data_IF_931026902604
#
_entry.id   IF_931026902604
#
_cell.length_a   1.000
_cell.length_b   1.000
_cell.length_c   1.000
_cell.angle_alpha   90.00
_cell.angle_beta   90.00
_cell.angle_gamma   90.00
#
_symmetry.space_group_name_H-M   'P 1'
#
loop_
_entity.id
_entity.type
_entity.pdbx_description
1 polymer ?
#
# COMPACT_ATOMS: atom_id res chain seq x y z
N UNK A 1 23.51 -1.66 5.44
CA UNK A 1 22.22 -1.35 4.64
C UNK A 1 21.96 0.42 4.07
N UNK A 2 22.03 0.98 4.58
CA UNK A 2 21.91 2.70 4.54
C UNK A 2 22.10 2.84 2.76
N UNK A 3 23.40 2.69 2.18
CA UNK A 3 23.66 3.06 0.96
C UNK A 3 22.41 1.93 -0.63
N UNK A 4 22.58 0.89 -0.28
CA UNK A 4 21.28 0.18 -0.64
C UNK A 4 19.72 1.04 -0.80
N UNK A 5 19.10 1.46 0.48
CA UNK A 5 17.71 1.93 0.28
C UNK A 5 18.62 3.07 -0.22
N UNK A 6 19.56 4.24 0.01
CA UNK A 6 19.56 5.29 -0.53
C UNK A 6 19.42 5.07 -2.39
N UNK A 7 19.90 4.16 -2.79
CA UNK A 7 19.80 4.09 -4.26
C UNK A 7 18.25 3.96 -4.54
N UNK A 8 17.95 2.92 -4.32
CA UNK A 8 16.57 2.36 -4.26
C UNK A 8 15.34 3.03 -4.12
N UNK A 9 15.54 3.83 -2.85
CA UNK A 9 14.11 4.74 -2.36
C UNK A 9 14.27 6.26 -2.79
N UNK A 10 15.58 6.95 -3.07
CA UNK A 10 15.82 7.69 -3.40
C UNK A 10 16.45 8.47 -4.74
N UNK A 11 17.58 7.41 -5.55
CA UNK A 11 17.88 7.62 -6.89
C UNK A 11 17.42 7.31 -7.99
N UNK A 12 17.21 6.05 -7.74
CA UNK A 12 16.11 5.16 -8.83
C UNK A 12 14.62 6.51 -9.03
N UNK A 13 13.44 6.70 -8.09
CA UNK A 13 12.54 7.14 -8.28
C UNK A 13 13.08 9.27 -8.99
N UNK A 14 14.35 9.45 -8.41
CA UNK A 14 14.84 10.54 -8.47
C UNK A 14 15.43 10.54 -10.13
N UNK A 15 15.88 9.96 -10.94
CA UNK A 15 16.11 9.40 -12.40
C UNK A 15 14.73 9.10 -13.32
N UNK A 16 14.14 8.51 -12.72
CA UNK A 16 12.19 8.63 -13.40
C UNK A 16 12.21 9.51 -13.52
N UNK A 17 12.23 10.51 -12.48
CA UNK A 17 11.47 11.95 -12.75
C UNK A 17 12.35 12.81 -13.09
N UNK A 18 13.44 12.83 -13.37
CA UNK A 18 14.26 13.22 -14.26
C UNK A 18 14.44 13.18 -15.64
N UNK A 19 13.61 11.91 -15.65
CA UNK A 19 13.34 11.38 -17.05
C UNK A 19 12.00 11.71 -17.70
N UNK A 20 11.51 12.19 -16.81
CA UNK A 20 10.06 11.95 -17.07
C UNK A 20 9.68 13.53 -17.01
N UNK A 21 10.78 14.65 -17.06
CA UNK A 21 11.27 16.29 -17.26
C UNK A 21 10.49 16.69 -16.19
N UNK A 22 10.38 16.33 -14.76
CA UNK A 22 10.11 17.06 -13.50
C UNK A 22 10.10 18.23 -13.30
N UNK A 23 9.56 19.36 -13.24
CA UNK A 23 9.26 20.63 -12.76
C UNK A 23 10.21 21.28 -11.80
N UNK A 24 10.28 19.98 -10.60
CA UNK A 24 11.33 20.20 -9.26
C UNK A 24 10.93 21.04 -8.36
N UNK A 25 9.09 21.74 -8.59
CA UNK A 25 8.49 22.58 -8.17
C UNK A 25 8.08 22.18 -7.09
N UNK A 26 8.08 22.46 -5.23
CA UNK A 26 8.28 21.72 -4.27
C UNK A 26 6.55 22.82 -3.74
N UNK A 27 5.42 22.68 -4.13
CA UNK A 27 4.21 23.72 -4.00
C UNK A 27 3.70 23.17 -2.47
N UNK A 28 3.72 24.37 -1.68
CA UNK A 28 3.55 23.89 -0.05
C UNK A 28 2.36 22.74 0.12
N UNK A 29 1.24 22.70 -0.73
CA UNK A 29 0.31 21.96 -0.80
C UNK A 29 0.62 20.57 -0.98
N UNK A 30 1.27 20.51 -1.86
CA UNK A 30 1.90 18.94 -2.23
C UNK A 30 2.84 18.39 -1.00
N UNK A 31 3.56 19.50 -0.22
CA UNK A 31 4.37 19.05 1.10
C UNK A 31 3.40 18.50 2.18
N UNK A 32 2.46 19.38 2.30
CA UNK A 32 1.18 19.02 2.81
C UNK A 32 0.50 17.42 2.68
N UNK A 33 0.42 17.41 1.41
CA UNK A 33 -0.45 15.54 1.58
C UNK A 33 0.73 15.16 1.72
N UNK A 34 1.68 15.20 1.21
CA UNK A 34 3.32 13.97 1.64
C UNK A 34 3.32 13.99 3.26
N UNK A 35 3.16 15.12 3.66
CA UNK A 35 3.42 14.96 5.40
C UNK A 35 1.89 14.47 6.04
N UNK A 36 0.77 14.37 5.35
CA UNK A 36 -0.02 13.71 5.51
C UNK A 36 -0.43 12.50 5.30
N UNK A 37 0.30 11.56 4.07
CA UNK A 37 0.51 10.46 3.78
C UNK A 37 1.40 10.25 4.61
N UNK A 38 2.20 10.29 4.69
CA UNK A 38 3.75 9.68 5.53
C UNK A 38 2.64 9.26 6.72
N UNK A 39 2.23 10.71 7.60
CA UNK A 39 1.63 10.05 8.99
C UNK A 39 1.03 8.91 9.14
N UNK A 40 -0.12 9.06 7.75
CA UNK A 40 -1.04 8.14 7.98
C UNK A 40 -0.71 6.27 7.81
N UNK A 41 0.93 6.55 6.62
CA UNK A 41 1.10 5.23 6.66
C UNK A 41 2.22 4.93 7.83
N UNK A 42 2.51 6.02 8.78
CA UNK A 42 3.29 5.57 9.95
C UNK A 42 1.96 5.12 10.91
N UNK A 43 0.97 5.50 11.15
CA UNK A 43 0.03 5.40 11.92
C UNK A 43 -0.43 3.69 11.98
N UNK A 44 -0.40 3.15 10.20
CA UNK A 44 -0.55 1.73 9.83
C UNK A 44 0.46 1.13 10.38
N UNK A 45 1.76 1.20 10.63
CA UNK A 45 2.99 0.67 10.72
C UNK A 45 2.68 0.51 12.12
N UNK A 46 2.48 1.71 13.04
CA UNK A 46 2.18 0.77 14.75
C UNK A 46 1.19 0.04 15.01
N UNK A 47 -0.06 0.08 14.24
CA UNK A 47 -1.50 -0.77 14.47
C UNK A 47 -0.22 -2.68 14.06
N UNK A 48 0.17 -2.25 13.16
CA UNK A 48 0.85 -3.16 12.80
C UNK A 48 1.92 -3.97 14.19
N UNK A 49 2.79 -3.11 14.78
CA UNK A 49 3.42 -3.72 15.63
C UNK A 49 2.66 -4.02 17.12
N UNK A 50 1.58 -3.09 17.39
CA UNK A 50 0.49 -3.15 18.16
C UNK A 50 0.09 -4.82 18.08
N UNK A 51 -0.45 -4.98 16.74
CA UNK A 51 -0.95 -6.65 16.28
C UNK A 51 -0.18 -7.31 17.12
N UNK A 52 1.35 -7.39 16.70
CA UNK A 52 2.68 -8.37 16.88
C UNK A 52 2.67 -8.39 18.54
N UNK A 53 2.37 -7.48 19.17
CA UNK A 53 2.69 -6.93 20.68
C UNK A 53 1.71 -7.83 20.99
N UNK A 54 0.08 -8.02 20.96
CA UNK A 54 -1.27 -8.52 21.26
C UNK A 54 -0.89 -10.07 21.02
N UNK A 55 0.16 -10.69 20.78
CA UNK A 55 0.44 -11.84 20.52
C UNK A 55 0.53 -12.42 19.13
N UNK A 56 0.37 -11.64 18.28
CA UNK A 56 0.41 -12.18 16.13
C UNK A 56 1.80 -12.35 16.08
N UNK A 57 1.66 -13.29 15.41
CA UNK A 57 2.79 -13.86 14.40
C UNK A 57 3.44 -13.05 13.31
N UNK A 58 4.25 -13.00 13.10
CA UNK A 58 4.92 -12.24 11.99
C UNK A 58 4.38 -13.57 10.46
N UNK A 59 4.20 -14.27 10.91
CA UNK A 59 4.23 -15.93 9.69
C UNK A 59 2.72 -15.59 9.40
N UNK A 60 1.70 -14.80 10.08
CA UNK A 60 0.42 -14.65 9.55
C UNK A 60 0.09 -13.32 9.48
N UNK A 61 0.54 -12.40 10.18
CA UNK A 61 -0.22 -10.72 10.66
C UNK A 61 1.08 -10.20 9.13
N UNK A 62 1.79 -10.15 9.06
CA UNK A 62 2.47 -9.68 7.84
C UNK A 62 1.40 -10.39 6.28
N UNK A 63 1.29 -11.69 6.04
CA UNK A 63 0.58 -12.01 4.79
C UNK A 63 -0.18 -11.61 4.70
N UNK A 64 -1.38 -11.70 5.90
CA UNK A 64 -2.62 -10.57 6.08
C UNK A 64 -2.76 -9.47 5.59
N UNK A 65 -1.72 -8.64 6.40
CA UNK A 65 -1.76 -7.20 5.83
C UNK A 65 -1.23 -6.84 4.47
N UNK A 66 -0.41 -7.48 3.83
CA UNK A 66 0.41 -7.20 2.70
C UNK A 66 -0.80 -7.79 1.63
N UNK A 67 -1.38 -8.78 2.14
CA UNK A 67 -2.55 -9.28 1.12
C UNK A 67 -3.85 -8.39 1.05
N UNK A 68 -4.22 -7.80 1.96
CA UNK A 68 -5.32 -6.71 1.62
C UNK A 68 -4.81 -5.44 1.72
N UNK A 69 -3.77 -4.80 1.65
CA UNK A 69 -3.28 -3.95 1.47
C UNK A 69 -3.59 -3.41 0.06
N UNK A 70 -3.16 -4.31 -0.86
CA UNK A 70 -3.68 -4.29 -2.43
C UNK A 70 -5.06 -3.94 -2.56
N UNK A 71 -5.91 -4.54 -1.65
CA UNK A 71 -7.68 -4.59 -1.75
C UNK A 71 -8.00 -3.56 -1.77
N UNK A 72 -7.55 -2.87 -0.76
CA UNK A 72 -7.87 -1.41 -0.37
C UNK A 72 -7.36 -0.58 -1.19
N UNK A 73 -5.97 -0.82 -1.99
CA UNK A 73 -5.74 0.27 -3.05
C UNK A 73 -6.13 0.45 -3.85
N UNK A 74 -6.95 -1.04 -4.15
CA UNK A 74 -8.00 -1.31 -5.83
C UNK A 74 -9.00 -0.44 -5.31
N UNK A 75 -9.66 -0.48 -4.02
CA UNK A 75 -10.93 0.31 -3.83
C UNK A 75 -10.88 1.33 -4.01
N UNK A 76 -10.13 2.15 -3.19
CA UNK A 76 -9.78 3.99 -2.84
C UNK A 76 -8.97 3.96 -4.61
N UNK A 77 -8.49 3.51 -5.00
CA UNK A 77 -8.17 4.17 -6.47
C UNK A 77 -9.33 4.41 -7.63
N UNK A 78 -10.17 3.08 -7.41
CA UNK A 78 -10.83 3.24 -8.33
C UNK A 78 -12.23 3.92 -8.03
N UNK A 79 -12.59 4.48 -6.64
CA UNK A 79 -13.37 5.46 -6.37
C UNK A 79 -12.86 6.77 -6.77
N UNK A 80 -11.47 7.50 -6.34
CA UNK A 80 -10.61 8.17 -6.99
C UNK A 80 -9.72 8.74 -8.15
N UNK A 81 -9.89 7.98 -8.88
CA UNK A 81 -9.69 7.81 -10.24
C UNK A 81 -10.37 6.59 -11.20
N UNK A 82 -12.13 6.89 -11.05
CA UNK A 82 -12.91 6.74 -11.78
C UNK A 82 -12.43 5.58 -12.85
N UNK A 83 -12.52 4.52 -13.78
CA UNK A 83 -12.09 3.85 -15.13
C UNK A 83 -13.08 4.76 -16.46
N UNK A 84 -12.16 5.34 -17.31
CA UNK A 84 -12.87 5.50 -18.35
C UNK A 84 -13.15 4.60 -18.75
N UNK A 85 -12.78 3.52 -19.00
CA UNK A 85 -13.28 2.17 -19.51
C UNK A 85 -14.29 1.60 -18.87
N UNK A 86 -15.42 0.73 -19.31
CA UNK A 86 -15.56 0.07 -18.28
C UNK A 86 -14.70 -0.94 -17.64
N UNK A 87 -15.00 -1.31 -16.06
CA UNK A 87 -14.00 -2.53 -15.63
C UNK A 87 -14.77 -3.61 -16.51
N UNK A 88 -13.64 -4.96 -16.72
CA UNK A 88 -14.05 -6.23 -16.79
C UNK A 88 -15.08 -6.69 -15.60
N UNK A 89 -15.96 -7.69 -15.61
CA UNK A 89 -16.40 -8.15 -14.65
C UNK A 89 -15.88 -9.23 -13.78
N UNK A 90 -14.89 -10.00 -14.52
CA UNK A 90 -13.91 -10.88 -14.09
C UNK A 90 -12.62 -10.10 -13.05
N UNK A 91 -12.66 -8.65 -13.41
CA UNK A 91 -11.81 -8.26 -12.54
C UNK A 91 -12.39 -8.37 -10.93
N UNK A 92 -13.59 -7.64 -10.75
CA UNK A 92 -14.38 -7.83 -9.73
C UNK A 92 -14.49 -9.25 -9.09
N UNK A 93 -14.57 -10.30 -9.83
CA UNK A 93 -14.49 -11.87 -9.71
C UNK A 93 -13.05 -12.11 -8.62
N UNK A 94 -12.54 -11.84 -9.87
CA UNK A 94 -10.81 -11.40 -8.70
C UNK A 94 -10.64 -10.87 -7.44
N UNK A 95 -10.88 -9.76 -7.31
CA UNK A 95 -11.16 -8.94 -5.98
C UNK A 95 -11.98 -10.26 -4.62
N UNK A 96 -13.55 -10.12 -5.24
CA UNK A 96 -14.03 -11.25 -4.51
C UNK A 96 -12.95 -12.50 -4.16
N UNK A 97 -12.48 -13.02 -4.93
CA UNK A 97 -11.60 -14.58 -4.65
C UNK A 97 -10.53 -13.79 -3.40
N UNK A 98 -9.74 -12.92 -3.76
CA UNK A 98 -8.51 -12.23 -2.96
C UNK A 98 -9.39 -12.26 -1.79
N UNK A 99 -10.16 -11.28 -1.72
CA UNK A 99 -11.03 -11.10 -0.17
C UNK A 99 -11.36 -12.26 0.40
N UNK A 100 -11.85 -13.27 -0.14
CA UNK A 100 -12.29 -14.30 0.04
C UNK A 100 -11.14 -15.26 1.21
N UNK A 101 -9.89 -15.30 0.35
CA UNK A 101 -9.03 -15.83 0.48
C UNK A 101 -8.02 -15.03 1.81
N UNK A 102 -8.20 -14.01 1.61
CA UNK A 102 -7.61 -12.83 2.95
C UNK A 102 -8.34 -13.35 4.21
N UNK A 103 -9.75 -14.05 3.67
CA UNK A 103 -10.75 -14.03 5.26
C UNK A 103 -10.45 -15.45 5.46
N UNK A 104 -10.27 -16.37 4.70
CA UNK A 104 -9.83 -17.91 4.88
C UNK A 104 -8.68 -17.85 5.94
N UNK A 105 -7.84 -16.66 5.24
CA UNK A 105 -6.40 -16.69 6.47
C UNK A 105 -6.52 -16.14 7.74
N UNK A 106 -7.24 -15.25 7.75
CA UNK A 106 -7.77 -14.82 8.87
C UNK A 106 -8.38 -15.79 10.01
N UNK A 107 -9.38 -16.74 9.27
CA UNK A 107 -10.22 -17.13 10.20
C UNK A 107 -9.77 -18.73 10.90
N UNK A 108 -8.92 -18.85 9.67
CA UNK A 108 -7.81 -20.52 10.17
C UNK A 108 -6.61 -20.09 10.33
N UNK A 109 -6.08 -18.83 10.97
CA UNK A 109 -4.94 -18.44 11.16
C UNK A 109 -4.41 -19.77 12.60
N UNK A 110 -3.41 -20.31 12.49
CA UNK A 110 -2.91 -21.52 13.53
C UNK A 110 -2.59 -20.73 14.43
N UNK A 111 -3.69 -21.78 15.35
CA UNK A 111 -3.18 -20.81 16.93
C UNK A 111 -1.58 -21.35 17.64
#
# INVERSE_FOLDING_TARGET
>A
MGVAYFFLAVLIPGLIMWKNGADWSFPAKGMMFGLLAGSLGAIGAICVIYSMKSGGSPLYVMPIIFGCAPLVNVLVSSIAHPPQNPINPIFWLGVLVLASGAGMVLYYQPK
#
